data_IF_193154102697
#
_entry.id   IF_193154102697
#
_cell.length_a   1.000
_cell.length_b   1.000
_cell.length_c   1.000
_cell.angle_alpha   90.00
_cell.angle_beta   90.00
_cell.angle_gamma   90.00
#
_symmetry.space_group_name_H-M   'P 1'
#
loop_
_entity.id
_entity.type
_entity.pdbx_description
1 polymer ?
#
# COMPACT_ATOMS: atom_id res chain seq x y z
N UNK A 1 -17.19 14.26 -3.85
CA UNK A 1 -17.93 13.42 -4.17
C UNK A 1 -17.84 11.95 -3.41
N UNK A 2 -16.66 11.27 -3.65
CA UNK A 2 -16.64 10.12 -2.86
C UNK A 2 -16.73 10.16 -1.18
N UNK A 3 -16.08 11.11 -0.73
CA UNK A 3 -16.17 11.59 0.66
C UNK A 3 -17.71 11.62 1.59
N UNK A 4 -18.82 12.35 0.57
CA UNK A 4 -20.43 12.61 0.80
C UNK A 4 -20.89 11.03 0.90
N UNK A 5 -20.72 9.90 -0.34
CA UNK A 5 -21.20 9.05 -0.45
C UNK A 5 -20.71 8.11 0.66
N UNK A 6 -19.35 7.95 1.38
CA UNK A 6 -19.27 7.24 2.36
C UNK A 6 -19.91 7.80 4.12
N UNK A 7 -19.90 9.14 3.53
CA UNK A 7 -20.15 9.38 5.10
C UNK A 7 -21.86 9.12 5.33
N UNK A 8 -22.97 8.54 4.04
CA UNK A 8 -23.92 8.91 4.15
C UNK A 8 -24.31 7.17 3.81
N UNK A 9 -23.62 6.39 3.90
CA UNK A 9 -23.42 5.12 4.10
C UNK A 9 -23.38 4.64 5.21
N UNK A 10 -22.88 5.24 6.23
CA UNK A 10 -22.20 5.21 7.67
C UNK A 10 -23.08 5.73 8.44
N UNK A 11 -23.94 6.67 8.05
CA UNK A 11 -25.25 7.50 8.72
C UNK A 11 -26.31 6.39 8.27
N UNK A 12 -26.27 5.72 7.55
CA UNK A 12 -27.46 4.78 6.94
C UNK A 12 -27.35 3.22 7.92
N UNK A 13 -26.65 3.02 7.86
CA UNK A 13 -25.72 1.57 9.04
C UNK A 13 -26.14 1.87 10.17
N UNK A 14 -26.01 3.28 11.15
CA UNK A 14 -26.06 3.47 11.62
C UNK A 14 -27.41 4.06 12.78
N UNK A 15 -28.23 4.47 11.39
CA UNK A 15 -29.68 4.70 11.53
C UNK A 15 -30.20 3.43 11.86
N UNK A 16 -30.17 2.25 10.76
CA UNK A 16 -30.45 0.59 11.25
C UNK A 16 -30.29 0.32 12.05
N UNK A 17 -29.21 0.12 13.04
CA UNK A 17 -28.58 -0.51 13.90
C UNK A 17 -28.94 0.28 15.09
N UNK A 18 -29.24 1.95 14.87
CA UNK A 18 -29.84 2.43 15.96
C UNK A 18 -31.73 2.08 16.51
N UNK A 19 -31.87 2.03 14.97
CA UNK A 19 -33.59 1.68 15.08
C UNK A 19 -33.79 0.01 15.51
N UNK A 20 -32.98 -0.54 15.50
CA UNK A 20 -32.76 -2.35 15.87
C UNK A 20 -32.51 -1.98 17.35
N UNK A 21 -31.58 -1.60 18.09
CA UNK A 21 -31.19 -1.43 19.61
C UNK A 21 -32.58 -0.55 20.13
N UNK A 22 -33.04 0.73 19.41
CA UNK A 22 -34.28 0.75 19.96
C UNK A 22 -35.17 0.24 20.78
N UNK A 23 -35.89 -0.79 19.45
CA UNK A 23 -37.10 -1.23 19.97
C UNK A 23 -36.45 -2.98 21.12
N UNK A 24 -35.05 -2.70 20.90
CA UNK A 24 -34.62 -3.93 22.14
C UNK A 24 -34.97 -2.81 23.54
N UNK A 25 -34.58 -1.86 23.48
CA UNK A 25 -34.38 -0.99 24.90
C UNK A 25 -36.10 -0.84 25.35
N UNK A 26 -36.98 -0.24 24.25
CA UNK A 26 -38.07 -0.15 24.40
C UNK A 26 -39.10 -1.40 25.11
N UNK A 27 -38.89 -2.29 24.77
CA UNK A 27 -39.09 -3.60 25.13
C UNK A 27 -38.76 -4.11 26.54
N UNK A 28 -37.51 -4.33 26.53
CA UNK A 28 -36.85 -4.50 27.66
C UNK A 28 -36.10 -3.99 28.50
N UNK A 29 -35.44 -2.16 28.40
CA UNK A 29 -35.26 -1.61 28.88
C UNK A 29 -33.74 -1.62 29.20
N UNK A 30 -32.93 -1.31 29.87
CA UNK A 30 -32.03 -1.62 30.51
C UNK A 30 -31.10 -2.93 30.53
N UNK A 31 -32.24 -3.79 31.10
CA UNK A 31 -32.00 -5.28 30.48
C UNK A 31 -31.40 -5.78 29.16
N UNK A 32 -31.57 -5.42 28.14
CA UNK A 32 -31.58 -5.24 26.48
C UNK A 32 -29.83 -4.93 26.38
N UNK A 33 -29.69 -3.85 26.97
CA UNK A 33 -28.31 -3.33 26.84
C UNK A 33 -27.29 -3.92 27.65
N UNK A 34 -27.54 -4.60 28.31
CA UNK A 34 -26.32 -5.40 29.84
C UNK A 34 -26.57 -6.59 28.98
N UNK A 35 -27.37 -7.14 27.99
CA UNK A 35 -26.94 -8.30 27.05
C UNK A 35 -25.92 -8.13 26.39
N UNK A 36 -25.15 -8.88 25.55
CA UNK A 36 -24.08 -9.02 25.06
C UNK A 36 -23.90 -8.77 23.64
N UNK A 37 -24.52 -7.03 23.44
CA UNK A 37 -24.59 -6.13 22.51
C UNK A 37 -23.03 -6.24 22.09
N UNK A 38 -23.21 -6.09 20.24
CA UNK A 38 -21.89 -5.74 20.02
C UNK A 38 -21.03 -4.37 20.09
N UNK A 39 -19.60 -4.73 20.63
CA UNK A 39 -18.94 -3.52 21.22
C UNK A 39 -18.28 -3.04 19.94
N UNK A 40 -18.66 -3.29 18.56
CA UNK A 40 -18.02 -2.67 17.19
C UNK A 40 -18.44 -0.62 17.64
N UNK A 41 -19.91 -0.69 18.41
CA UNK A 41 -20.39 0.62 17.98
C UNK A 41 -20.44 1.40 19.39
N UNK A 42 -20.11 2.59 19.66
CA UNK A 42 -20.58 3.12 21.15
C UNK A 42 -22.21 3.25 21.26
N UNK A 43 -22.74 2.75 22.19
CA UNK A 43 -24.34 2.65 22.13
C UNK A 43 -24.37 3.97 23.93
N UNK A 44 -24.94 5.28 23.57
CA UNK A 44 -25.15 5.80 24.94
C UNK A 44 -26.71 6.13 24.81
N UNK A 45 -27.22 5.48 26.08
CA UNK A 45 -28.61 6.37 26.44
C UNK A 45 -29.10 7.07 26.79
N UNK A 46 -29.61 8.40 26.75
CA UNK A 46 -30.11 9.87 27.41
C UNK A 46 -30.64 10.25 27.73
N UNK A 47 -31.50 10.55 29.15
CA UNK A 47 -32.75 11.04 29.16
C UNK A 47 -32.83 12.04 28.72
N UNK A 48 -34.31 12.59 29.11
CA UNK A 48 -35.35 13.84 28.11
C UNK A 48 -34.17 14.39 28.82
N UNK A 49 -33.58 15.04 29.66
CA UNK A 49 -32.85 16.15 30.18
C UNK A 49 -31.63 16.23 30.17
N UNK A 50 -30.96 15.17 29.45
CA UNK A 50 -29.77 15.57 28.74
C UNK A 50 -28.87 14.26 29.99
N UNK A 51 -29.17 14.03 30.41
CA UNK A 51 -28.72 12.31 31.75
C UNK A 51 -28.83 11.57 31.03
N UNK A 52 -26.87 10.93 31.38
CA UNK A 52 -26.60 9.54 30.84
C UNK A 52 -27.24 8.39 31.83
N UNK A 53 -28.03 8.18 30.87
CA UNK A 53 -28.50 6.55 31.59
C UNK A 53 -27.91 5.48 31.71
N UNK A 54 -27.23 5.66 30.29
CA UNK A 54 -26.04 4.12 30.04
C UNK A 54 -25.03 4.28 28.82
N UNK A 55 -23.53 3.95 29.25
CA UNK A 55 -22.80 3.78 28.03
C UNK A 55 -21.98 2.67 28.26
N UNK A 56 -21.90 1.66 27.03
CA UNK A 56 -21.51 0.84 26.95
C UNK A 56 -19.81 0.94 26.96
N UNK A 57 -19.05 2.15 26.90
CA UNK A 57 -17.68 2.04 26.99
C UNK A 57 -17.72 2.81 28.24
N UNK A 58 -18.06 3.56 28.78
CA UNK A 58 -17.73 4.73 29.63
C UNK A 58 -18.62 4.26 30.67
N UNK A 59 -18.08 4.87 32.14
CA UNK A 59 -18.55 4.60 33.57
C UNK A 59 -19.81 6.21 33.17
N UNK A 60 -21.38 6.45 33.43
CA UNK A 60 -22.13 6.64 33.09
C UNK A 60 -22.17 8.09 34.55
N UNK A 61 -21.71 7.62 35.91
CA UNK A 61 -21.61 8.23 36.93
C UNK A 61 -20.21 9.30 36.33
N UNK A 62 -19.84 8.56 35.32
CA UNK A 62 -18.23 10.23 35.64
C UNK A 62 -18.37 11.11 33.71
N UNK A 63 -19.77 10.80 33.44
CA UNK A 63 -20.24 11.50 32.39
C UNK A 63 -21.01 12.70 32.47
N UNK A 64 -20.74 14.27 31.73
CA UNK A 64 -21.34 15.14 31.68
C UNK A 64 -22.96 14.97 30.95
N UNK A 65 -23.62 16.19 31.47
CA UNK A 65 -24.66 16.48 30.33
C UNK A 65 -24.71 16.39 29.07
N UNK A 66 -25.40 15.47 28.46
CA UNK A 66 -25.53 15.81 26.91
C UNK A 66 -26.76 16.50 25.97
N UNK A 67 -27.24 17.12 27.19
CA UNK A 67 -28.65 17.97 26.09
C UNK A 67 -27.79 18.79 25.85
N UNK A 68 -26.36 19.32 25.40
CA UNK A 68 -26.13 20.51 24.54
C UNK A 68 -25.46 19.63 23.66
N UNK A 69 -25.58 18.39 23.34
CA UNK A 69 -25.40 18.06 21.50
C UNK A 69 -25.87 17.88 21.12
N UNK A 70 -25.55 18.50 19.51
CA UNK A 70 -26.43 18.53 18.39
C UNK A 70 -27.29 17.80 17.74
N UNK A 71 -26.47 16.09 17.78
CA UNK A 71 -27.89 14.97 17.37
C UNK A 71 -28.44 14.98 18.74
N UNK A 72 -28.43 14.96 20.13
CA UNK A 72 -29.99 14.83 20.83
C UNK A 72 -30.57 15.97 20.64
N UNK A 73 -30.01 17.12 20.91
CA UNK A 73 -31.48 18.41 20.50
C UNK A 73 -31.68 18.25 19.70
N UNK A 74 -31.32 17.61 18.05
CA UNK A 74 -31.76 17.46 17.18
C UNK A 74 -33.17 16.03 17.24
N UNK A 75 -32.49 15.30 17.67
CA UNK A 75 -33.70 14.24 17.80
C UNK A 75 -35.08 14.40 18.73
N UNK A 76 -34.55 14.76 20.01
CA UNK A 76 -35.47 15.56 20.60
C UNK A 76 -36.23 16.75 20.09
N UNK A 77 -36.05 17.09 19.38
CA UNK A 77 -37.15 18.09 18.63
C UNK A 77 -37.73 17.18 17.04
N UNK A 78 -36.55 16.56 16.78
CA UNK A 78 -37.46 16.14 15.19
C UNK A 78 -37.78 14.76 15.23
N UNK A 79 -37.37 13.98 16.35
CA UNK A 79 -37.59 12.27 16.55
C UNK A 79 -35.91 12.00 16.23
N UNK A 80 -35.23 12.39 15.35
CA UNK A 80 -33.58 11.42 14.72
C UNK A 80 -33.00 13.38 14.85
N UNK A 81 -31.52 12.42 14.95
CA UNK A 81 -31.04 13.50 15.01
C UNK A 81 -29.20 13.14 14.43
N UNK A 82 -28.47 13.45 13.66
CA UNK A 82 -27.18 13.32 13.19
C UNK A 82 -26.27 14.60 13.69
N UNK A 83 -24.71 13.92 14.20
CA UNK A 83 -23.41 14.82 13.62
C UNK A 83 -22.40 14.44 13.75
N UNK A 84 -21.86 14.86 13.06
CA UNK A 84 -20.09 14.24 12.82
C UNK A 84 -19.31 15.41 13.08
N UNK A 85 -18.06 14.80 14.15
CA UNK A 85 -17.06 15.48 14.54
C UNK A 85 -15.59 15.09 14.01
N UNK A 86 -14.99 15.99 13.82
CA UNK A 86 -13.72 15.30 13.38
C UNK A 86 -12.26 15.62 14.86
N UNK A 87 -11.70 14.63 14.92
CA UNK A 87 -10.65 15.01 15.99
C UNK A 87 -9.20 15.11 14.92
N UNK A 88 -8.83 16.42 14.96
CA UNK A 88 -7.42 16.76 14.28
C UNK A 88 -6.34 16.28 14.91
N UNK A 89 -6.37 15.74 15.99
CA UNK A 89 -5.48 14.95 16.82
C UNK A 89 -4.98 13.54 16.76
N UNK A 90 -6.02 12.82 16.25
CA UNK A 90 -6.30 11.38 16.15
C UNK A 90 -6.15 11.09 14.50
N UNK A 91 -6.82 12.15 14.07
CA UNK A 91 -7.49 11.70 12.57
C UNK A 91 -8.52 10.73 12.42
N UNK A 92 -9.17 11.32 13.15
CA UNK A 92 -10.69 10.15 13.23
C UNK A 92 -11.95 10.78 13.03
N UNK A 93 -12.50 10.48 12.57
CA UNK A 93 -14.05 11.14 12.33
C UNK A 93 -14.91 10.06 12.96
N UNK A 94 -15.90 10.83 13.84
CA UNK A 94 -16.73 10.38 14.70
C UNK A 94 -17.62 10.89 13.94
N UNK A 95 -19.08 10.14 13.52
CA UNK A 95 -20.67 9.78 13.27
C UNK A 95 -21.07 9.42 14.23
N UNK A 96 -21.99 10.18 14.78
CA UNK A 96 -22.96 10.32 15.74
C UNK A 96 -24.66 10.06 15.07
N UNK A 97 -25.39 9.00 15.75
CA UNK A 97 -27.24 8.78 15.10
C UNK A 97 -27.48 9.01 16.47
N UNK A 98 -28.71 10.16 16.35
CA UNK A 98 -29.39 9.63 17.70
C UNK A 98 -31.19 9.63 17.72
N UNK A 99 -31.93 8.81 18.11
CA UNK A 99 -33.35 8.58 17.87
C UNK A 99 -33.96 8.66 19.48
N UNK A 100 -35.37 9.66 19.27
CA UNK A 100 -35.62 9.72 20.29
C UNK A 100 -37.00 8.36 20.38
N UNK A 101 -36.41 7.75 21.51
CA UNK A 101 -37.70 6.21 22.20
C UNK A 101 -39.01 6.94 22.27
N UNK A 102 -39.96 6.42 22.91
CA UNK A 102 -41.47 6.77 23.12
C UNK A 102 -41.84 7.36 24.25
N UNK A 103 -41.32 6.99 25.19
CA UNK A 103 -40.68 7.85 26.36
C UNK A 103 -40.03 9.08 26.79
N UNK A 104 -39.43 9.88 25.74
CA UNK A 104 -39.01 10.78 25.53
C UNK A 104 -37.29 10.82 25.40
N UNK A 105 -36.86 9.75 25.86
CA UNK A 105 -35.34 9.67 25.77
C UNK A 105 -34.99 9.63 24.47
N UNK A 106 -33.68 9.47 24.69
CA UNK A 106 -32.68 9.57 23.12
C UNK A 106 -31.55 8.28 23.32
N UNK A 107 -32.24 7.17 22.28
CA UNK A 107 -30.87 6.38 22.41
C UNK A 107 -29.51 7.15 21.17
N UNK A 108 -28.78 7.68 21.16
CA UNK A 108 -27.47 7.47 20.57
C UNK A 108 -26.21 6.43 20.32
N UNK A 109 -26.07 6.26 18.98
CA UNK A 109 -25.02 5.20 18.62
C UNK A 109 -24.00 6.21 17.67
N UNK A 110 -22.33 5.85 18.08
CA UNK A 110 -21.53 6.80 17.56
C UNK A 110 -20.63 4.95 16.84
N UNK A 111 -20.15 5.32 15.94
CA UNK A 111 -19.06 4.76 15.25
C UNK A 111 -17.73 5.79 14.89
N UNK A 112 -16.57 4.81 14.98
CA UNK A 112 -15.23 6.02 14.69
C UNK A 112 -15.02 5.39 13.46
N UNK A 113 -15.09 6.17 12.60
CA UNK A 113 -14.60 6.27 11.00
C UNK A 113 -13.33 6.56 11.10
N UNK A 114 -11.98 5.16 11.40
CA UNK A 114 -10.88 5.43 10.61
C UNK A 114 -10.38 6.41 9.47
N UNK A 115 -10.40 7.11 9.37
CA UNK A 115 -10.02 7.54 7.99
C UNK A 115 -9.77 6.88 7.16
N UNK A 116 -10.46 7.13 6.04
CA UNK A 116 -10.01 6.69 4.90
C UNK A 116 -8.59 6.57 4.36
N UNK A 117 -7.66 7.43 4.63
CA UNK A 117 -6.41 7.38 4.53
C UNK A 117 -6.15 6.49 4.96
N UNK A 118 -6.20 6.14 6.41
CA UNK A 118 -4.98 5.56 7.38
C UNK A 118 -5.64 3.41 6.69
N UNK A 119 -6.86 3.47 6.14
CA UNK A 119 -6.94 1.99 5.64
C UNK A 119 -6.25 2.07 4.29
N UNK A 120 -6.22 2.82 3.46
CA UNK A 120 -5.42 3.18 2.40
C UNK A 120 -3.92 2.69 2.56
N UNK A 121 -3.63 3.61 3.75
CA UNK A 121 -2.05 3.30 3.92
C UNK A 121 -1.72 1.93 4.60
N UNK A 122 -2.66 1.46 5.43
CA UNK A 122 -2.57 0.22 5.99
C UNK A 122 -2.35 -0.97 4.11
N UNK A 123 -3.35 -0.37 3.91
CA UNK A 123 -3.42 -1.40 2.07
C UNK A 123 -2.31 -1.49 1.24
N UNK A 124 -1.67 0.08 1.26
CA UNK A 124 -0.29 0.31 0.70
C UNK A 124 0.77 -0.79 1.21
N UNK A 125 0.99 -1.08 2.54
CA UNK A 125 2.01 -1.10 3.16
C UNK A 125 2.30 -3.23 2.35
N UNK A 126 1.12 -3.85 2.24
CA UNK A 126 1.70 -5.30 2.05
C UNK A 126 2.11 -5.07 0.22
N UNK A 127 1.41 -3.88 -0.45
CA UNK A 127 2.11 -3.63 -2.07
C UNK A 127 3.45 -2.96 -1.94
N UNK A 128 3.79 -2.30 -0.96
CA UNK A 128 5.23 -2.03 -0.92
C UNK A 128 6.21 -2.99 -0.41
N UNK A 129 6.03 -3.62 0.48
CA UNK A 129 6.90 -4.90 0.48
C UNK A 129 6.85 -5.94 -0.26
N UNK A 130 5.81 -5.96 -1.25
CA UNK A 130 5.98 -6.95 -2.20
C UNK A 130 6.46 -6.28 -3.87
N UNK A 131 6.61 -5.11 -3.80
CA UNK A 131 6.78 -4.17 -4.78
C UNK A 131 9.00 -4.55 -4.19
N UNK A 132 8.80 -4.38 -3.22
CA UNK A 132 10.49 -4.25 -2.65
C UNK A 132 11.04 -5.97 -3.06
N UNK A 133 10.23 -6.89 -2.84
CA UNK A 133 10.69 -8.08 -2.76
C UNK A 133 10.80 -8.43 -4.80
N UNK A 134 9.80 -8.55 -5.04
CA UNK A 134 10.19 -7.99 -6.59
C UNK A 134 10.89 -7.24 -7.40
N UNK A 135 11.51 -6.57 -6.57
CA UNK A 135 12.70 -5.80 -7.15
C UNK A 135 13.51 -6.09 -6.94
N UNK A 136 14.20 -6.40 -5.66
CA UNK A 136 15.25 -7.14 -5.49
C UNK A 136 15.41 -8.50 -6.11
N UNK A 137 14.68 -9.33 -6.05
CA UNK A 137 15.00 -10.44 -6.81
C UNK A 137 14.89 -10.16 -8.15
N UNK A 138 14.32 -9.22 -8.86
CA UNK A 138 15.07 -8.98 -10.21
C UNK A 138 16.32 -8.51 -10.37
N UNK A 139 16.99 -7.74 -9.49
CA UNK A 139 18.10 -7.35 -9.52
C UNK A 139 19.05 -8.50 -9.19
N UNK A 140 18.34 -9.26 -8.42
CA UNK A 140 19.53 -10.53 -7.97
C UNK A 140 19.59 -11.82 -9.33
N UNK A 141 18.38 -11.63 -10.05
CA UNK A 141 18.28 -12.34 -11.04
C UNK A 141 19.32 -11.68 -12.05
N UNK A 142 18.88 -10.32 -12.73
CA UNK A 142 19.84 -9.54 -13.70
C UNK A 142 21.14 -9.77 -13.25
N UNK A 143 21.42 -9.90 -11.44
CA UNK A 143 23.19 -9.84 -11.65
C UNK A 143 23.79 -11.71 -11.48
N UNK A 144 22.71 -12.20 -11.19
CA UNK A 144 23.06 -13.91 -11.64
C UNK A 144 23.12 -14.19 -13.39
N UNK A 145 22.64 -13.27 -14.47
CA UNK A 145 21.90 -13.91 -15.74
C UNK A 145 23.31 -13.03 -16.62
N UNK A 146 24.23 -11.46 -15.53
CA UNK A 146 25.22 -11.31 -16.09
C UNK A 146 26.47 -11.41 -15.82
N UNK A 147 26.78 -12.12 -14.59
CA UNK A 147 27.36 -12.84 -14.49
C UNK A 147 27.53 -14.21 -14.93
N UNK A 148 26.97 -15.58 -15.65
CA UNK A 148 26.46 -16.83 -16.25
C UNK A 148 26.73 -15.96 -18.10
N UNK A 149 26.77 -15.12 -18.49
CA UNK A 149 26.25 -14.27 -20.02
C UNK A 149 27.81 -13.86 -19.97
N UNK A 150 27.94 -12.36 -19.27
CA UNK A 150 28.90 -11.80 -19.55
C UNK A 150 30.58 -11.79 -19.13
N UNK A 151 30.52 -12.95 -18.10
CA UNK A 151 31.72 -13.40 -17.38
C UNK A 151 32.64 -14.59 -18.22
N UNK A 152 31.93 -15.45 -19.14
CA UNK A 152 32.66 -16.19 -19.93
C UNK A 152 32.99 -15.10 -21.28
N UNK A 153 32.08 -14.33 -21.78
CA UNK A 153 32.58 -13.52 -22.82
C UNK A 153 33.47 -12.93 -22.48
N UNK A 154 34.06 -12.17 -21.46
CA UNK A 154 35.20 -11.48 -21.43
C UNK A 154 36.25 -12.08 -20.68
N UNK A 155 36.21 -13.52 -20.51
CA UNK A 155 37.46 -14.40 -20.41
C UNK A 155 38.10 -14.90 -21.79
N UNK A 156 37.27 -14.73 -22.56
CA UNK A 156 38.13 -14.92 -24.16
C UNK A 156 39.34 -14.31 -24.24
N UNK A 157 40.59 -14.68 -24.23
CA UNK A 157 41.80 -14.13 -24.16
C UNK A 157 41.98 -14.67 -26.07
N UNK A 158 41.93 -13.62 -26.84
CA UNK A 158 42.10 -13.85 -28.26
C UNK A 158 42.96 -14.60 -28.56
N UNK A 159 44.41 -14.98 -27.63
CA UNK A 159 45.67 -15.11 -28.07
C UNK A 159 45.56 -16.48 -27.12
N UNK A 160 45.04 -17.51 -26.73
CA UNK A 160 44.69 -18.44 -26.28
C UNK A 160 43.08 -18.98 -26.24
N UNK A 161 43.04 -20.08 -27.24
CA UNK A 161 41.84 -20.93 -27.88
C UNK A 161 41.34 -21.84 -26.61
N UNK A 162 40.32 -21.18 -25.68
CA UNK A 162 39.70 -22.92 -24.86
C UNK A 162 38.75 -23.23 -25.72
N UNK A 163 38.83 -24.81 -26.08
CA UNK A 163 38.04 -26.09 -26.59
C UNK A 163 36.65 -25.80 -26.77
N UNK A 164 36.21 -24.68 -25.62
CA UNK A 164 34.77 -24.94 -24.94
C UNK A 164 33.64 -24.23 -25.06
N UNK A 165 34.11 -23.18 -26.09
CA UNK A 165 33.23 -21.78 -26.30
C UNK A 165 32.24 -22.21 -27.09
N UNK A 166 30.90 -23.13 -26.85
CA UNK A 166 29.55 -22.61 -27.76
C UNK A 166 29.70 -22.75 -28.95
N UNK A 167 28.91 -23.91 -29.41
CA UNK A 167 29.26 -24.57 -30.97
C UNK A 167 28.83 -23.37 -32.00
N UNK A 168 27.64 -22.18 -30.82
CA UNK A 168 26.80 -21.37 -32.17
C UNK A 168 28.19 -19.83 -32.41
N UNK A 169 29.09 -19.74 -31.36
CA UNK A 169 30.08 -18.60 -31.50
C UNK A 169 31.52 -19.22 -32.51
N UNK A 170 31.70 -20.23 -33.20
CA UNK A 170 32.65 -21.35 -33.80
C UNK A 170 33.13 -20.26 -34.99
N UNK A 171 31.82 -19.99 -35.91
CA UNK A 171 31.89 -19.62 -37.58
C UNK A 171 32.47 -18.14 -36.73
N UNK A 172 32.26 -17.57 -36.15
CA UNK A 172 32.68 -16.20 -35.78
C UNK A 172 34.64 -16.14 -35.41
N UNK A 173 34.36 -16.82 -34.32
CA UNK A 173 36.28 -17.25 -33.97
C UNK A 173 36.87 -17.68 -35.05
N UNK A 174 36.24 -18.59 -35.90
CA UNK A 174 36.97 -18.74 -37.21
C UNK A 174 37.46 -17.73 -38.25
N UNK A 175 36.24 -16.73 -38.39
CA UNK A 175 36.53 -15.58 -39.37
C UNK A 175 37.27 -14.50 -38.37
N UNK A 176 37.41 -14.22 -37.07
CA UNK A 176 38.58 -13.64 -36.43
C UNK A 176 39.76 -13.98 -36.61
N UNK A 177 40.06 -15.69 -36.51
CA UNK A 177 41.36 -15.87 -36.59
C UNK A 177 41.48 -15.89 -38.35
N UNK A 178 40.98 -16.26 -39.25
CA UNK A 178 41.72 -15.73 -40.49
C UNK A 178 41.67 -14.42 -40.72
N UNK A 179 40.72 -13.30 -40.15
CA UNK A 179 40.98 -11.70 -40.34
C UNK A 179 42.64 -11.66 -39.77
N UNK A 180 42.78 -12.10 -38.55
CA UNK A 180 44.40 -11.70 -37.94
C UNK A 180 45.20 -12.81 -38.40
N UNK A 181 45.26 -13.85 -39.10
CA UNK A 181 46.15 -14.09 -40.07
C UNK A 181 46.44 -13.67 -41.25
N UNK A 182 45.64 -13.08 -41.78
CA UNK A 182 45.82 -12.08 -42.95
C UNK A 182 46.57 -11.17 -42.40
N UNK A 183 46.26 -9.73 -41.39
CA UNK A 183 46.98 -9.02 -41.09
C UNK A 183 48.02 -9.47 -40.86
N UNK A 184 48.32 -10.81 -39.99
CA UNK A 184 49.83 -10.47 -39.68
C UNK A 184 50.59 -11.64 -41.05
N UNK A 185 50.18 -12.03 -42.32
CA UNK A 185 50.78 -11.83 -43.04
C UNK A 185 51.08 -10.43 -43.98
N UNK A 186 50.19 -9.36 -43.62
CA UNK A 186 50.89 -8.11 -44.61
C UNK A 186 51.53 -7.47 -44.07
N UNK A 187 51.64 -7.59 -42.15
CA UNK A 187 52.41 -6.82 -41.86
C UNK A 187 54.07 -7.53 -42.08
N UNK A 188 53.59 -8.99 -42.46
CA UNK A 188 55.33 -9.60 -42.63
C UNK A 188 56.18 -9.39 -44.12
N UNK A 189 54.96 -8.75 -44.83
CA UNK A 189 55.25 -8.56 -46.35
C UNK A 189 55.79 -7.33 -46.37
N UNK A 190 54.78 -6.49 -45.63
CA UNK A 190 55.44 -4.86 -45.74
C UNK A 190 57.00 -4.56 -45.12
N UNK A 191 57.34 -5.76 -44.07
CA UNK A 191 58.48 -5.80 -43.30
C UNK A 191 59.52 -5.94 -44.40
N UNK A 192 59.36 -7.10 -44.59
CA UNK A 192 60.21 -7.61 -45.96
C UNK A 192 60.25 -6.60 -47.08
N UNK A 193 59.58 -5.99 -47.83
CA UNK A 193 59.52 -4.66 -48.62
C UNK A 193 60.20 -3.70 -47.99
N UNK A 194 60.05 -3.35 -47.12
CA UNK A 194 60.92 -2.09 -46.21
C UNK A 194 62.19 -2.34 -46.29
N UNK A 195 62.91 -3.84 -45.59
CA UNK A 195 63.81 -4.39 -45.40
C UNK A 195 64.78 -4.39 -47.30
N UNK A 196 63.92 -5.06 -48.21
CA UNK A 196 64.41 -4.75 -49.56
C UNK A 196 64.52 -2.92 -49.86
N UNK A 197 63.67 -2.08 -49.70
CA UNK A 197 63.74 -0.96 -49.88
C UNK A 197 64.58 -0.35 -49.67
N UNK A 198 65.23 -0.54 -48.23
CA UNK A 198 66.72 -0.23 -47.35
C UNK A 198 68.00 -0.65 -48.13
N UNK A 199 67.70 -2.01 -48.56
CA UNK A 199 68.73 -2.11 -49.34
C UNK A 199 69.33 -1.98 -50.15
N UNK A 200 68.05 -1.49 -51.35
CA UNK A 200 68.63 -1.13 -52.65
C UNK A 200 68.97 0.93 -52.34
N UNK A 201 68.32 1.40 -51.20
CA UNK A 201 69.34 2.96 -50.89
C UNK A 201 70.15 2.73 -50.77
N UNK A 202 71.12 1.68 -49.58
CA UNK A 202 72.60 1.75 -49.16
C UNK A 202 73.25 1.00 -50.48
N UNK A 203 72.89 0.30 -51.23
CA UNK A 203 73.22 0.44 -52.42
C UNK A 203 73.86 0.70 -53.34
N UNK A 204 73.00 2.34 -53.49
CA UNK A 204 73.11 3.49 -54.40
C UNK A 204 73.59 4.15 -53.73
N UNK A 205 74.02 4.52 -52.56
CA UNK A 205 74.68 5.46 -52.24
C UNK A 205 76.71 5.38 -51.61
#
# INVERSE_FOLDING_TARGET
>A
VLHGYFQDRVLEELARSTAYIARGVEENGMAYLNDDLPKSSRITWVASDGTVLYDNWEDEASMGNHADREEVQEALMLGRGSASRYSDTLSQKTVYYALRLSDGSVLRTSDTNYSVWMMVLQALQPVALMTVLAFCLALWLAGRVARQLVEPINAIDPSAPSEDVYEELSPLLTKIRSQNRQIQRQLLDLQQRREEFTAITENMS
#
